data_IF_592214375470
#
_entry.id   IF_592214375470
#
_cell.length_a   1.000
_cell.length_b   1.000
_cell.length_c   1.000
_cell.angle_alpha   90.00
_cell.angle_beta   90.00
_cell.angle_gamma   90.00
#
_symmetry.space_group_name_H-M   'P 1'
#
loop_
_entity.id
_entity.type
_entity.pdbx_description
1 polymer ?
#
# COMPACT_ATOMS: atom_id res chain seq x y z
N UNK A 1 10.02 -19.84 7.95
CA UNK A 1 10.91 -18.46 7.78
C UNK A 1 9.38 -17.39 8.96
N UNK A 2 10.22 -16.54 10.00
CA UNK A 2 9.47 -16.06 10.78
C UNK A 2 7.86 -14.96 10.05
N UNK A 3 7.11 -15.36 10.66
CA UNK A 3 5.55 -14.44 10.34
C UNK A 3 5.51 -13.32 10.66
N UNK A 4 6.76 -13.01 11.33
CA UNK A 4 7.30 -11.31 12.23
C UNK A 4 7.80 -10.55 11.40
N UNK A 5 8.72 -11.33 10.60
CA UNK A 5 9.69 -10.36 9.93
C UNK A 5 8.62 -10.01 8.13
N UNK A 6 7.90 -11.06 8.00
CA UNK A 6 6.66 -10.53 6.67
C UNK A 6 6.27 -9.70 7.54
N UNK A 7 5.32 -9.92 8.44
CA UNK A 7 4.09 -8.74 8.92
C UNK A 7 5.21 -7.05 9.13
N UNK A 8 6.21 -7.22 9.46
CA UNK A 8 7.17 -5.98 9.01
C UNK A 8 7.42 -5.39 8.12
N UNK A 9 7.31 -6.75 6.95
CA UNK A 9 7.95 -5.93 5.58
C UNK A 9 6.74 -5.34 4.78
N UNK A 10 5.79 -5.88 5.08
CA UNK A 10 4.26 -5.44 4.49
C UNK A 10 3.88 -3.92 5.51
N UNK A 11 3.80 -3.56 6.43
CA UNK A 11 4.07 -2.60 6.78
C UNK A 11 4.77 -1.89 6.85
N UNK A 12 5.81 -1.97 6.37
CA UNK A 12 6.77 -0.70 5.87
C UNK A 12 6.32 -0.59 4.75
N UNK A 13 5.96 -1.43 3.55
CA UNK A 13 5.26 -0.88 2.40
C UNK A 13 3.99 -0.40 2.17
N UNK A 14 3.48 -0.49 3.26
CA UNK A 14 1.71 0.47 4.16
C UNK A 14 2.59 1.62 4.04
N UNK A 15 3.44 1.82 4.98
CA UNK A 15 3.85 3.35 5.08
C UNK A 15 4.63 3.78 4.28
N UNK A 16 5.45 3.19 3.25
CA UNK A 16 6.14 4.00 2.06
C UNK A 16 4.72 4.50 1.13
N UNK A 17 4.00 3.96 0.87
CA UNK A 17 2.33 3.82 0.17
C UNK A 17 1.92 4.91 0.88
N UNK A 18 1.43 5.21 1.85
CA UNK A 18 0.85 6.41 2.52
C UNK A 18 1.96 7.74 2.28
N UNK A 19 2.71 7.00 2.54
CA UNK A 19 3.86 8.44 2.22
C UNK A 19 3.98 9.19 1.28
N UNK A 20 4.28 8.72 0.02
CA UNK A 20 4.17 8.69 -1.17
C UNK A 20 2.49 9.41 -2.01
N UNK A 21 1.34 8.75 -1.23
CA UNK A 21 0.08 9.37 -1.13
C UNK A 21 0.22 11.17 -0.50
N UNK A 22 0.83 10.99 0.73
CA UNK A 22 0.69 12.45 1.23
C UNK A 22 1.39 13.22 0.33
N UNK A 23 2.62 12.99 0.09
CA UNK A 23 3.60 13.69 -1.03
C UNK A 23 2.93 13.87 -2.12
N UNK A 24 2.19 13.19 -2.87
CA UNK A 24 1.43 13.69 -4.27
C UNK A 24 0.27 14.11 -4.11
N UNK A 25 -0.45 14.27 -3.38
CA UNK A 25 -1.35 15.20 -2.72
C UNK A 25 -0.91 16.61 -1.72
N UNK A 26 -0.02 16.78 -1.50
CA UNK A 26 0.88 18.07 -0.90
C UNK A 26 1.06 18.37 -1.89
N UNK A 27 1.91 18.16 -2.91
CA UNK A 27 2.33 18.86 -4.13
C UNK A 27 1.23 19.00 -5.01
N UNK A 28 -0.13 18.37 -5.21
CA UNK A 28 -1.57 19.07 -5.97
C UNK A 28 -1.97 20.02 -5.30
N UNK A 29 -1.67 20.25 -3.89
CA UNK A 29 -2.17 21.41 -3.28
C UNK A 29 -1.27 22.34 -3.25
N UNK A 30 0.02 22.14 -2.73
CA UNK A 30 0.78 23.39 -3.27
C UNK A 30 1.43 23.99 -4.38
N UNK A 31 1.05 23.13 -5.25
CA UNK A 31 1.95 23.48 -6.34
C UNK A 31 0.91 24.26 -7.58
N UNK A 32 -0.43 24.24 -7.04
CA UNK A 32 -1.95 24.61 -8.11
C UNK A 32 -1.92 25.90 -7.58
N UNK A 33 -1.90 27.35 -7.72
CA UNK A 33 -2.08 28.51 -7.44
C UNK A 33 -3.52 28.58 -7.01
N UNK A 34 -4.32 28.76 -5.59
CA UNK A 34 -5.28 29.41 -5.37
C UNK A 34 -6.29 30.40 -6.96
N UNK A 35 -5.34 30.93 -7.25
CA UNK A 35 -5.92 31.93 -8.00
C UNK A 35 -6.19 31.72 -9.73
N UNK A 36 -6.44 30.40 -9.54
CA UNK A 36 -6.57 29.29 -10.58
C UNK A 36 -7.96 28.61 -10.33
N UNK A 37 -8.91 29.52 -11.29
CA UNK A 37 -10.23 28.87 -11.02
C UNK A 37 -11.03 28.60 -12.12
N UNK A 38 -11.53 27.62 -12.37
CA UNK A 38 -12.54 27.02 -13.25
C UNK A 38 -13.94 26.91 -13.47
N UNK A 39 -14.72 27.55 -14.06
CA UNK A 39 -16.05 27.47 -13.84
C UNK A 39 -16.91 28.14 -11.83
N UNK A 40 -15.85 28.69 -11.55
CA UNK A 40 -16.27 29.74 -10.38
C UNK A 40 -15.66 28.89 -9.13
N UNK A 41 -15.15 27.31 -9.40
CA UNK A 41 -14.76 27.00 -8.38
C UNK A 41 -12.84 26.88 -8.40
N UNK A 42 -12.23 26.77 -7.11
CA UNK A 42 -10.95 26.80 -6.96
C UNK A 42 -10.33 25.54 -7.96
N UNK A 43 -9.35 25.62 -9.24
CA UNK A 43 -8.81 24.68 -9.85
C UNK A 43 -8.20 23.08 -8.66
N UNK A 44 -7.85 23.89 -7.81
CA UNK A 44 -6.73 22.92 -6.67
C UNK A 44 -7.99 22.16 -6.44
N UNK A 45 -8.90 21.97 -6.10
CA UNK A 45 -10.35 21.44 -5.54
C UNK A 45 -10.81 20.27 -6.30
N UNK A 46 -11.05 20.52 -7.61
CA UNK A 46 -10.83 20.10 -8.95
C UNK A 46 -10.09 18.38 -9.42
N UNK A 47 -8.66 19.67 -9.01
CA UNK A 47 -7.90 18.63 -9.30
C UNK A 47 -7.52 17.57 -8.12
N UNK A 48 -8.06 18.00 -6.92
CA UNK A 48 -7.62 16.84 -5.95
C UNK A 48 -9.04 16.27 -5.81
N UNK A 49 -9.52 16.24 -6.86
CA UNK A 49 -11.63 15.56 -6.74
C UNK A 49 -10.81 13.95 -7.62
N UNK A 50 -10.20 15.04 -8.67
CA UNK A 50 -9.87 13.51 -9.46
C UNK A 50 -7.94 12.56 -9.27
N UNK A 51 -7.20 13.85 -8.70
CA UNK A 51 -6.38 13.36 -8.21
C UNK A 51 -6.75 11.91 -7.33
N UNK A 52 -7.07 12.78 -5.81
CA UNK A 52 -7.23 11.69 -5.38
C UNK A 52 -7.45 10.06 -5.65
N UNK A 53 -9.00 9.55 -6.63
CA UNK A 53 -9.29 8.44 -7.09
C UNK A 53 -8.03 7.76 -7.35
N UNK A 54 -7.79 8.50 -8.46
CA UNK A 54 -6.17 8.44 -9.26
C UNK A 54 -5.27 7.80 -8.61
N UNK A 55 -4.79 8.73 -7.46
CA UNK A 55 -3.62 8.14 -6.81
C UNK A 55 -3.94 7.11 -5.96
N UNK A 56 -5.60 6.94 -5.56
CA UNK A 56 -5.76 5.72 -4.66
C UNK A 56 -5.93 4.77 -5.56
N UNK A 57 -6.03 4.19 -6.64
CA UNK A 57 -6.06 3.11 -7.60
C UNK A 57 -4.61 2.86 -8.02
N UNK A 58 -3.91 4.02 -8.41
CA UNK A 58 -2.34 3.65 -8.22
C UNK A 58 -1.47 3.05 -6.97
N UNK A 59 -2.24 2.97 -6.01
CA UNK A 59 -1.24 3.03 -4.33
C UNK A 59 -2.02 1.36 -4.27
N UNK A 60 -3.21 1.43 -4.44
CA UNK A 60 -3.83 -0.19 -4.62
C UNK A 60 -3.44 -1.10 -5.30
N UNK A 61 -2.99 -0.58 -7.15
CA UNK A 61 -2.18 -1.48 -7.95
C UNK A 61 -0.59 -1.80 -7.47
N UNK A 62 -0.36 -1.06 -6.87
CA UNK A 62 1.27 -0.89 -6.41
C UNK A 62 1.33 -1.81 -5.31
N UNK A 63 0.49 -1.57 -4.53
CA UNK A 63 0.16 -2.64 -3.47
C UNK A 63 0.07 -3.93 -3.87
N UNK A 64 -0.97 -4.04 -4.65
CA UNK A 64 -1.63 -5.70 -4.86
C UNK A 64 -0.03 -6.00 -6.12
N UNK A 65 0.32 -5.43 -6.67
CA UNK A 65 1.42 -5.91 -7.45
C UNK A 65 2.60 -6.43 -6.20
N UNK A 66 2.90 -5.77 -5.13
CA UNK A 66 4.06 -6.10 -4.38
C UNK A 66 3.42 -7.54 -3.11
N UNK A 67 2.09 -6.82 -2.79
CA UNK A 67 1.34 -7.83 -1.89
C UNK A 67 0.48 -9.61 -2.41
N UNK A 68 1.17 -9.80 -4.03
CA UNK A 68 0.77 -11.17 -4.93
C UNK A 68 2.40 -11.24 -4.95
N UNK A 69 3.26 -10.89 -4.14
CA UNK A 69 4.36 -12.28 -3.81
C UNK A 69 3.85 -13.06 -3.19
N UNK A 70 4.01 -14.31 -3.60
CA UNK A 70 3.24 -15.45 -3.05
C UNK A 70 3.86 -15.97 -1.76
N UNK A 71 3.14 -15.41 -0.82
CA UNK A 71 2.90 -16.53 0.43
C UNK A 71 3.05 -17.77 0.38
N UNK A 72 3.89 -18.63 0.39
CA UNK A 72 3.53 -20.06 0.17
C UNK A 72 2.58 -20.52 1.51
N UNK A 73 1.28 -20.60 0.97
CA UNK A 73 0.05 -21.17 1.97
C UNK A 73 0.37 -21.83 2.36
N UNK A 74 1.58 -23.08 2.20
CA UNK A 74 1.60 -23.96 3.00
C UNK A 74 1.87 -23.78 4.87
N UNK A 75 1.04 -24.53 5.46
CA UNK A 75 1.22 -24.66 6.85
C UNK A 75 2.43 -26.07 6.57
N UNK A 76 3.33 -25.53 6.97
CA UNK A 76 4.38 -26.47 7.67
C UNK A 76 3.33 -27.61 8.07
N UNK A 77 3.36 -28.49 7.36
CA UNK A 77 2.61 -30.54 7.76
C UNK A 77 3.34 -30.45 9.06
N UNK A 78 2.98 -30.27 10.26
CA UNK A 78 2.80 -30.60 11.52
C UNK A 78 3.55 -32.11 11.62
N UNK A 79 4.70 -32.49 11.53
CA UNK A 79 5.43 -33.57 11.11
C UNK A 79 4.75 -34.33 12.35
N UNK A 80 3.83 -35.23 12.54
CA UNK A 80 3.45 -36.09 13.55
C UNK A 80 5.16 -36.50 14.70
N UNK A 81 5.31 -35.72 15.32
CA UNK A 81 6.18 -36.09 15.88
C UNK A 81 6.49 -38.01 16.48
N UNK A 82 6.97 -38.43 15.57
CA UNK A 82 6.43 -39.83 15.44
C UNK A 82 8.06 -40.32 15.80
N UNK A 83 7.91 -40.27 17.24
CA UNK A 83 8.81 -41.24 18.13
C UNK A 83 8.91 -42.55 17.98
N UNK A 84 9.66 -42.86 16.69
CA UNK A 84 10.26 -44.21 16.60
C UNK A 84 10.47 -44.46 18.02
N UNK A 85 10.42 -45.50 18.43
CA UNK A 85 11.10 -47.18 18.85
C UNK A 85 12.19 -45.92 19.95
N UNK A 86 12.23 -46.64 21.24
CA UNK A 86 13.07 -47.27 21.53
C UNK A 86 12.45 -48.15 22.80
N UNK A 87 12.67 -49.40 22.82
CA UNK A 87 12.21 -50.70 24.02
C UNK A 87 11.20 -51.02 24.67
#
# INVERSE_FOLDING_TARGET
MNRFALARREAVFCLLLTLLYFFAWYGTAYFIPPQLELWGLPLWFLLSCMVMPLLFILLCALMVNRLFVEIPLDPEPLQPKESSHES
#
